data_IF_718220022049
#
_entry.id   IF_718220022049
#
_cell.length_a   1.000
_cell.length_b   1.000
_cell.length_c   1.000
_cell.angle_alpha   90.00
_cell.angle_beta   90.00
_cell.angle_gamma   90.00
#
_symmetry.space_group_name_H-M   'P 1'
#
loop_
_entity.id
_entity.type
_entity.pdbx_description
1 polymer ?
#
# COMPACT_ATOMS: atom_id res chain seq x y z
N UNK A 1 -2.12 1.10 21.17
CA UNK A 1 -2.97 1.36 19.71
C UNK A 1 -1.46 0.96 18.50
N UNK A 2 -0.51 1.76 18.82
CA UNK A 2 0.33 1.87 18.13
C UNK A 2 1.51 0.15 17.43
N UNK A 3 1.69 -0.29 17.91
CA UNK A 3 2.05 -1.58 17.51
C UNK A 3 1.25 -2.52 16.92
N UNK A 4 -0.51 -2.33 16.97
CA UNK A 4 -1.55 -3.24 16.35
C UNK A 4 -1.35 -2.40 15.08
N UNK A 5 -1.19 -1.51 14.45
CA UNK A 5 -0.92 -0.53 12.94
C UNK A 5 0.86 -1.03 12.39
N UNK A 6 1.43 -1.33 13.04
CA UNK A 6 2.99 -2.06 12.56
C UNK A 6 2.57 -3.51 12.48
N UNK A 7 1.50 -3.97 13.34
CA UNK A 7 1.05 -5.93 12.75
C UNK A 7 0.57 -5.57 11.51
N UNK A 8 -0.86 -4.87 11.44
CA UNK A 8 -1.50 -4.67 10.69
C UNK A 8 -0.67 -4.59 8.94
N UNK A 9 0.28 -3.69 9.14
CA UNK A 9 1.31 -2.84 8.08
C UNK A 9 2.20 -4.42 7.82
N UNK A 10 2.94 -5.38 8.76
CA UNK A 10 3.16 -6.33 8.33
C UNK A 10 2.47 -7.51 7.36
N UNK A 11 1.66 -7.43 8.50
CA UNK A 11 0.13 -8.63 7.48
C UNK A 11 0.36 -8.38 5.95
N UNK A 12 -0.31 -6.57 5.91
CA UNK A 12 -0.60 -6.01 4.56
C UNK A 12 0.49 -6.04 3.70
N UNK A 13 1.72 -5.97 3.97
CA UNK A 13 2.83 -6.28 3.50
C UNK A 13 3.03 -7.55 3.10
N UNK A 14 2.93 -8.77 3.76
CA UNK A 14 3.59 -9.85 3.43
C UNK A 14 2.38 -10.77 2.71
N UNK A 15 1.08 -10.43 3.08
CA UNK A 15 -0.25 -11.47 2.37
C UNK A 15 -0.27 -11.22 0.66
N UNK A 16 -0.45 -9.81 0.20
CA UNK A 16 -0.65 -9.61 -0.74
C UNK A 16 0.95 -9.82 -2.15
N UNK A 17 1.99 -9.69 -1.28
CA UNK A 17 3.18 -9.77 -2.37
C UNK A 17 3.27 -11.35 -2.07
N UNK A 18 3.31 -12.36 -1.34
CA UNK A 18 2.79 -13.69 -1.13
C UNK A 18 2.63 -14.20 -2.25
N UNK A 19 1.19 -13.46 -3.06
CA UNK A 19 0.21 -13.77 -4.16
C UNK A 19 0.97 -13.54 -5.19
N UNK A 20 1.75 -12.41 -5.04
CA UNK A 20 2.35 -11.74 -6.75
C UNK A 20 3.36 -12.57 -6.59
N UNK A 21 4.31 -12.68 -5.80
CA UNK A 21 5.23 -13.49 -6.01
C UNK A 21 4.85 -14.80 -6.16
N UNK A 22 4.11 -15.75 -6.00
CA UNK A 22 3.51 -17.01 -6.45
C UNK A 22 3.58 -16.63 -7.79
N UNK A 23 2.51 -15.81 -8.23
CA UNK A 23 2.01 -15.86 -9.38
C UNK A 23 2.98 -15.34 -10.59
N UNK A 24 4.27 -14.25 -9.85
CA UNK A 24 5.59 -14.01 -11.29
C UNK A 24 6.26 -15.50 -10.72
N UNK A 25 6.25 -16.24 -10.07
CA UNK A 25 7.12 -17.28 -10.10
C UNK A 25 6.78 -18.26 -11.54
N UNK A 26 5.05 -18.29 -11.35
CA UNK A 26 4.64 -19.28 -12.23
C UNK A 26 4.49 -18.59 -13.82
N UNK A 27 4.64 -17.43 -13.86
CA UNK A 27 4.92 -16.51 -15.28
C UNK A 27 5.74 -15.67 -15.28
N UNK A 28 7.00 -16.34 -15.31
CA UNK A 28 8.13 -16.23 -16.17
C UNK A 28 8.70 -14.91 -15.86
N UNK A 29 8.44 -13.93 -14.38
CA UNK A 29 8.59 -13.17 -14.12
C UNK A 29 7.99 -12.02 -14.27
N UNK A 30 7.09 -11.93 -15.40
CA UNK A 30 6.54 -11.27 -16.12
C UNK A 30 5.69 -10.30 -15.85
N UNK A 31 5.84 -9.22 -15.67
CA UNK A 31 5.55 -7.58 -14.76
C UNK A 31 4.05 -7.21 -15.98
N UNK A 32 4.12 -7.98 -17.06
CA UNK A 32 2.82 -7.70 -18.14
C UNK A 32 1.62 -9.03 -17.93
N UNK A 33 2.40 -10.14 -17.44
CA UNK A 33 1.05 -11.18 -17.13
C UNK A 33 0.54 -10.50 -15.87
N UNK A 34 1.14 -10.35 -14.91
CA UNK A 34 0.98 -9.83 -13.49
C UNK A 34 -0.62 -8.55 -13.66
N UNK A 35 -0.15 -8.00 -14.82
CA UNK A 35 -0.94 -6.50 -15.05
C UNK A 35 -2.02 -6.97 -15.55
N UNK A 36 -1.80 -8.11 -16.78
CA UNK A 36 -3.37 -9.16 -17.28
C UNK A 36 -4.13 -9.74 -16.30
N UNK A 37 -3.36 -10.32 -15.47
CA UNK A 37 -4.38 -11.05 -14.45
C UNK A 37 -4.93 -10.14 -13.68
N UNK A 38 -4.17 -9.00 -13.48
CA UNK A 38 -5.72 -7.87 -12.32
C UNK A 38 -6.37 -7.47 -13.28
N UNK A 39 -6.79 -7.20 -14.54
CA UNK A 39 -7.64 -7.05 -15.53
C UNK A 39 -8.60 -8.45 -16.07
N UNK A 40 -7.87 -9.76 -16.08
CA UNK A 40 -8.69 -10.92 -16.44
C UNK A 40 -10.46 -10.83 -16.66
N UNK A 41 -11.12 -9.99 -15.19
CA UNK A 41 -12.36 -9.78 -15.19
C UNK A 41 -12.97 -9.00 -14.46
N UNK A 42 -14.23 -8.56 -14.94
CA UNK A 42 -14.77 -7.20 -13.93
C UNK A 42 -14.88 -6.88 -12.24
N UNK A 43 -14.69 -8.18 -11.84
CA UNK A 43 -14.21 -8.44 -10.43
C UNK A 43 -12.96 -8.01 -10.34
N UNK A 44 -11.30 -8.28 -11.15
CA UNK A 44 -10.45 -8.19 -9.99
C UNK A 44 -10.30 -6.87 -11.01
N UNK A 45 -10.65 -6.29 -11.87
CA UNK A 45 -10.57 -4.95 -12.67
C UNK A 45 -10.90 -4.22 -11.67
N UNK A 46 -12.40 -4.31 -11.29
CA UNK A 46 -12.91 -3.49 -9.84
C UNK A 46 -12.49 -3.70 -8.73
N UNK A 47 -11.34 -4.42 -8.15
CA UNK A 47 -10.44 -4.65 -6.92
C UNK A 47 -9.32 -3.36 -7.21
N UNK A 48 -9.23 -3.97 -8.49
CA UNK A 48 -7.60 -2.66 -9.01
C UNK A 48 -7.49 -1.25 -8.82
N UNK A 49 -9.18 -1.17 -9.35
CA UNK A 49 -9.51 0.50 -9.24
C UNK A 49 -9.92 1.09 -7.48
N UNK A 50 -10.08 0.24 -7.15
CA UNK A 50 -10.69 0.29 -5.73
C UNK A 50 -9.03 1.07 -5.25
N UNK A 51 -8.33 -0.59 -5.13
CA UNK A 51 -6.82 0.04 -4.65
C UNK A 51 -6.08 1.29 -5.55
N UNK A 52 -6.43 1.59 -6.38
CA UNK A 52 -5.52 2.89 -7.17
C UNK A 52 -6.29 3.91 -6.37
N UNK A 53 -7.81 3.70 -6.39
CA UNK A 53 -8.09 5.08 -5.68
C UNK A 53 -7.76 5.69 -4.07
N UNK A 54 -7.50 4.23 -3.56
CA UNK A 54 -7.64 4.80 -2.29
C UNK A 54 -5.76 4.87 -2.18
N UNK A 55 -4.73 4.30 -2.96
CA UNK A 55 -3.36 4.77 -3.00
C UNK A 55 -3.70 6.13 -3.31
N UNK A 56 -4.01 6.26 -4.24
CA UNK A 56 -4.13 8.09 -4.67
C UNK A 56 -4.65 9.08 -3.61
N UNK A 57 -5.40 8.61 -2.31
CA UNK A 57 -6.39 9.14 -1.34
C UNK A 57 -5.51 9.63 -0.34
N UNK A 58 -4.67 7.89 -0.12
CA UNK A 58 -3.42 8.42 1.10
C UNK A 58 -2.29 9.13 0.23
N UNK A 59 -2.18 9.22 -0.64
CA UNK A 59 -1.00 9.87 -1.61
C UNK A 59 -1.04 11.41 -1.38
N UNK A 60 -2.27 12.04 -1.67
CA UNK A 60 -2.81 13.16 -1.29
C UNK A 60 -3.09 13.46 0.04
N UNK A 61 -3.36 12.75 1.02
CA UNK A 61 -3.55 12.60 2.42
C UNK A 61 -1.83 13.05 2.70
N UNK A 62 -1.46 12.13 2.66
CA UNK A 62 0.62 12.17 3.25
C UNK A 62 1.07 13.34 3.08
N UNK A 63 0.57 14.08 1.20
CA UNK A 63 1.21 15.44 0.89
C UNK A 63 0.95 16.22 1.88
N UNK A 64 -0.46 16.78 1.96
CA UNK A 64 -1.33 17.88 2.63
C UNK A 64 -0.86 17.15 4.30
N UNK A 65 -0.88 16.40 5.01
CA UNK A 65 0.08 16.76 5.97
C UNK A 65 1.26 16.89 6.10
N UNK A 66 2.37 16.64 5.48
CA UNK A 66 3.21 16.61 4.91
C UNK A 66 3.92 18.24 5.27
N UNK A 67 2.98 19.02 4.36
CA UNK A 67 2.64 19.94 3.52
C UNK A 67 2.43 21.32 4.67
N UNK A 68 1.21 21.11 5.63
CA UNK A 68 0.82 21.81 6.52
C UNK A 68 1.44 21.94 7.81
N UNK A 69 1.65 20.41 8.20
CA UNK A 69 1.98 20.09 9.63
C UNK A 69 3.63 19.51 9.86
N UNK A 70 4.40 19.87 9.00
CA UNK A 70 5.54 19.53 8.59
C UNK A 70 6.02 18.02 9.21
N UNK A 71 5.23 17.46 8.27
CA UNK A 71 5.09 15.84 8.32
C UNK A 71 5.83 15.10 7.72
N UNK A 72 7.11 14.81 8.06
CA UNK A 72 8.23 14.54 6.97
C UNK A 72 8.31 13.30 6.89
N UNK A 73 8.09 12.90 8.15
CA UNK A 73 8.21 11.04 8.03
C UNK A 73 7.19 10.41 7.53
N UNK A 74 5.67 11.12 7.20
CA UNK A 74 5.35 9.77 6.80
C UNK A 74 5.13 9.83 4.87
N UNK A 75 6.01 10.98 4.47
CA UNK A 75 6.79 10.61 3.01
C UNK A 75 6.82 9.41 2.84
N UNK A 76 7.14 8.29 4.20
CA UNK A 76 7.76 6.96 4.19
C UNK A 76 6.39 5.99 3.83
N UNK A 77 5.22 6.66 3.74
CA UNK A 77 3.92 5.61 3.42
C UNK A 77 3.84 5.90 1.99
N UNK A 78 4.49 6.69 1.26
CA UNK A 78 3.89 6.79 -0.37
C UNK A 78 4.62 5.26 -0.70
N UNK A 79 6.00 5.35 -0.74
CA UNK A 79 7.01 4.67 -1.04
C UNK A 79 6.11 3.16 -0.61
N UNK A 80 5.83 3.23 0.16
CA UNK A 80 5.48 1.69 1.18
C UNK A 80 4.09 1.36 0.28
N UNK A 81 2.97 2.06 -0.21
CA UNK A 81 1.68 2.03 -0.68
C UNK A 81 1.98 1.59 -2.23
N UNK A 82 3.11 2.02 -2.84
CA UNK A 82 3.16 1.46 -4.07
C UNK A 82 4.11 0.42 -4.64
N UNK A 83 5.12 0.38 -3.55
CA UNK A 83 6.25 -1.02 -3.77
C UNK A 83 5.71 -2.19 -2.83
N UNK A 84 4.40 -2.08 -1.61
CA UNK A 84 4.11 -3.37 -1.20
C UNK A 84 2.92 -3.07 -1.27
N UNK A 85 2.37 -1.87 -1.27
CA UNK A 85 0.57 -2.26 -1.52
C UNK A 85 -0.10 -1.04 -0.36
N UNK A 86 -1.54 -0.51 -0.64
CA UNK A 86 -2.51 0.21 -0.13
C UNK A 86 -2.32 -0.45 1.34
N UNK A 87 -2.73 -1.81 1.56
CA UNK A 87 -2.57 -2.43 3.17
C UNK A 87 -1.70 -2.45 3.92
N UNK A 88 -0.15 -1.80 3.40
CA UNK A 88 0.87 -1.48 4.08
C UNK A 88 1.12 -0.15 3.81
N UNK A 89 0.98 0.61 3.01
CA UNK A 89 1.21 2.28 3.56
C UNK A 89 0.10 2.76 4.62
N UNK A 90 -1.34 2.55 4.67
CA UNK A 90 -2.28 3.15 5.41
C UNK A 90 -1.98 2.93 6.82
N UNK A 91 -1.45 1.80 6.98
CA UNK A 91 -1.13 1.14 8.71
C UNK A 91 0.39 1.98 9.06
N UNK A 92 1.08 1.79 8.25
CA UNK A 92 2.23 2.23 8.36
C UNK A 92 2.70 3.97 8.81
N UNK A 93 1.53 4.65 7.91
CA UNK A 93 1.20 5.68 7.77
C UNK A 93 0.32 6.54 9.31
N UNK A 94 -0.03 5.43 9.75
CA UNK A 94 -0.96 5.56 11.21
C UNK A 94 -0.06 5.65 12.26
N UNK A 95 1.20 4.63 12.15
CA UNK A 95 2.01 4.12 12.72
C UNK A 95 2.91 5.20 13.13
N UNK A 96 3.28 5.67 12.21
CA UNK A 96 4.26 7.32 12.28
C UNK A 96 3.88 8.12 12.88
N UNK A 97 2.30 8.47 12.41
CA UNK A 97 1.87 9.77 13.51
C UNK A 97 1.11 9.61 14.13
N UNK A 98 0.86 8.05 15.05
CA UNK A 98 0.93 7.94 16.22
C UNK A 98 1.95 7.75 17.26
N UNK A 99 3.09 8.09 16.34
CA UNK A 99 4.59 8.33 17.04
C UNK A 99 4.83 9.11 17.85
N UNK A 100 4.10 10.77 17.26
CA UNK A 100 4.90 12.21 17.40
C UNK A 100 3.24 12.43 18.84
N UNK A 101 2.66 11.93 19.03
CA UNK A 101 1.57 12.41 19.80
C UNK A 101 2.12 11.91 21.26
N UNK A 102 3.44 11.19 21.25
CA UNK A 102 3.76 10.86 23.30
C UNK A 102 5.04 12.06 22.65
#
# INVERSE_FOLDING_TARGET
>A
MRWVFAALALWGAVHPMYWFMSYMAANDWSLAALIDAWYVNESTTGLTWDLTIAAVALTVWVLVEAVRHRHWAGLIAIPATFCIGVSCGLPLYLFLRTSREV
#
